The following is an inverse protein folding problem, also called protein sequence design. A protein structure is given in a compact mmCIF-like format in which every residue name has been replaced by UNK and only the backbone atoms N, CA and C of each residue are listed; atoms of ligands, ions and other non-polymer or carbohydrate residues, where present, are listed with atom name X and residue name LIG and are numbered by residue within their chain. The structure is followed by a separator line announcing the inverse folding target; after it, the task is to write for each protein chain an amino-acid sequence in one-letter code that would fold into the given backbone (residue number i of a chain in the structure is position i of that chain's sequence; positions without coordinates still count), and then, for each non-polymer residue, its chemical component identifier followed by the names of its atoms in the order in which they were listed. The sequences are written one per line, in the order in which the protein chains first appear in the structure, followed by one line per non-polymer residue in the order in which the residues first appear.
data_IF_151079733498
#
_entry.id   IF_151079733498
#
_cell.length_a   1.000
_cell.length_b   1.000
_cell.length_c   1.000
_cell.angle_alpha   90.00
_cell.angle_beta   90.00
_cell.angle_gamma   90.00
#
_symmetry.space_group_name_H-M   'P 1'
#
loop_
_entity.id
_entity.type
_entity.pdbx_description
1 polymer ?
#
# COMPACT_ATOMS: atom_id res chain seq x y z
N UNK A 1 0.72 -21.58 -14.04
CA UNK A 1 0.62 -20.89 -12.70
C UNK A 1 0.17 -19.69 -12.73
N UNK A 2 1.72 -18.66 -13.57
CA UNK A 2 1.38 -17.45 -13.73
C UNK A 2 0.00 -16.46 -14.20
N UNK A 3 0.15 -17.25 -15.42
CA UNK A 3 -1.27 -16.88 -15.90
C UNK A 3 -2.99 -16.85 -15.26
N UNK A 4 -2.91 -17.63 -13.72
CA UNK A 4 -3.90 -18.18 -12.63
C UNK A 4 -3.60 -17.02 -12.23
N UNK A 5 -2.39 -16.61 -11.67
CA UNK A 5 -1.86 -15.78 -10.59
C UNK A 5 -1.99 -14.35 -10.97
N UNK A 6 -2.22 -14.13 -12.36
CA UNK A 6 -2.50 -12.46 -12.92
C UNK A 6 -4.04 -12.17 -12.74
N UNK A 7 -4.49 -13.55 -13.55
CA UNK A 7 -6.13 -13.68 -13.75
C UNK A 7 -6.76 -13.47 -11.94
N UNK A 8 -6.55 -14.01 -10.90
CA UNK A 8 -6.88 -14.15 -9.56
C UNK A 8 -6.69 -12.81 -8.81
N UNK A 9 -5.40 -12.13 -9.17
CA UNK A 9 -5.28 -10.80 -8.98
C UNK A 9 -5.95 -10.09 -9.70
N UNK A 10 -6.18 -9.71 -11.11
CA UNK A 10 -7.18 -9.13 -11.58
C UNK A 10 -8.19 -8.99 -11.28
N UNK A 11 -9.03 -10.64 -10.95
CA UNK A 11 -10.64 -10.48 -10.48
C UNK A 11 -10.62 -10.23 -8.92
N UNK A 12 -9.48 -9.83 -8.19
CA UNK A 12 -8.97 -8.90 -6.99
C UNK A 12 -9.19 -7.47 -7.25
N UNK A 13 -8.90 -6.93 -8.42
CA UNK A 13 -9.05 -5.49 -8.45
C UNK A 13 -7.49 -4.76 -9.11
N UNK A 14 -6.41 -5.71 -8.93
CA UNK A 14 -5.23 -5.54 -9.01
C UNK A 14 -5.13 -5.03 -10.52
N UNK A 15 -4.57 -3.56 -11.12
CA UNK A 15 -4.83 -2.98 -12.26
C UNK A 15 -3.11 -3.24 -12.53
N UNK A 16 -2.12 -3.15 -11.73
CA UNK A 16 -0.86 -2.54 -12.04
C UNK A 16 0.10 -3.62 -10.78
N UNK A 17 1.01 -4.22 -11.35
CA UNK A 17 2.10 -4.55 -10.34
C UNK A 17 3.64 -4.50 -11.29
N UNK A 18 4.76 -3.65 -10.59
CA UNK A 18 5.45 -2.95 -10.69
C UNK A 18 6.50 -4.06 -9.59
N UNK A 19 8.09 -4.09 -9.88
CA UNK A 19 8.47 -5.13 -9.31
C UNK A 19 9.65 -5.03 -9.63
N UNK A 20 10.96 -4.70 -8.67
CA UNK A 20 12.41 -4.49 -8.59
C UNK A 20 13.05 -5.61 -7.98
N UNK A 21 14.13 -6.44 -8.62
CA UNK A 21 15.04 -7.39 -7.90
C UNK A 21 16.50 -6.95 -8.20
N UNK A 22 17.30 -6.27 -8.02
CA UNK A 22 18.41 -6.12 -8.29
C UNK A 22 19.73 -6.73 -7.09
N UNK A 23 20.68 -7.02 -7.67
CA UNK A 23 22.05 -6.77 -6.58
C UNK A 23 22.51 -5.06 -6.73
N UNK A 24 22.71 -4.61 -5.72
CA UNK A 24 23.14 -3.45 -5.02
C UNK A 24 24.40 -3.29 -3.67
N UNK A 25 26.09 -3.51 -4.65
CA UNK A 25 27.11 -3.63 -3.54
C UNK A 25 26.79 -4.92 -2.66
N UNK A 26 26.16 -5.70 -3.59
CA UNK A 26 26.37 -7.13 -3.19
C UNK A 26 24.75 -7.31 -2.11
N UNK A 27 24.20 -6.53 -1.66
CA UNK A 27 22.89 -6.16 -1.15
C UNK A 27 21.52 -7.12 -2.41
N UNK A 28 21.03 -8.06 -2.15
CA UNK A 28 19.65 -8.02 -2.88
C UNK A 28 18.70 -6.93 -2.46
N UNK A 29 18.59 -5.96 -3.45
CA UNK A 29 16.93 -5.26 -3.35
C UNK A 29 16.12 -5.49 -4.06
N UNK A 30 14.95 -5.77 -3.28
CA UNK A 30 13.83 -6.02 -4.06
C UNK A 30 12.57 -5.40 -3.43
N UNK A 31 11.68 -4.97 -4.13
CA UNK A 31 10.56 -4.23 -3.74
C UNK A 31 9.10 -4.41 -5.00
N UNK A 32 8.53 -3.99 -4.18
CA UNK A 32 7.11 -4.16 -5.17
C UNK A 32 5.87 -2.50 -5.08
N UNK A 33 5.32 -2.38 -6.32
CA UNK A 33 4.20 -1.40 -6.51
C UNK A 33 3.53 -1.89 -6.92
N UNK A 34 2.20 -2.22 -5.88
CA UNK A 34 0.72 -2.90 -6.75
C UNK A 34 -0.52 -1.69 -6.77
N UNK A 35 -1.13 -1.55 -7.92
CA UNK A 35 -2.26 -0.28 -7.90
C UNK A 35 -3.52 -1.46 -7.97
N UNK A 36 -4.48 -1.15 -7.39
CA UNK A 36 -5.27 -1.95 -7.45
C UNK A 36 -6.77 -1.18 -6.89
N UNK A 37 -7.99 -1.66 -7.37
CA UNK A 37 -9.49 -1.02 -7.20
C UNK A 37 -9.52 -1.66 -5.85
N UNK A 38 -10.47 -0.71 -5.15
CA UNK A 38 -11.02 -1.06 -3.88
C UNK A 38 -12.44 -1.03 -3.71
N UNK A 39 -12.91 -1.59 -3.77
CA UNK A 39 -15.08 -1.31 -3.43
C UNK A 39 -14.86 -0.62 -1.84
N UNK A 40 -15.60 0.61 -1.90
CA UNK A 40 -15.39 1.11 -0.20
C UNK A 40 -16.63 0.55 0.33
N UNK A 41 -16.75 -0.88 0.44
CA UNK A 41 -17.69 -1.47 1.29
C UNK A 41 -16.96 -2.84 1.92
N UNK A 42 -17.65 -3.01 3.27
CA UNK A 42 -17.35 -3.55 4.60
C UNK A 42 -17.78 -5.34 3.94
N UNK A 43 -17.14 -5.91 4.37
CA UNK A 43 -17.76 -7.27 4.66
C UNK A 43 -19.34 -7.91 4.65
N UNK A 44 -20.00 -6.97 5.21
CA UNK A 44 -21.45 -6.71 5.60
C UNK A 44 -22.18 -5.60 3.97
N UNK A 45 -21.22 -5.47 3.14
CA UNK A 45 -22.17 -4.68 2.33
C UNK A 45 -22.01 -3.04 2.45
N UNK A 46 -22.30 -2.57 4.04
CA UNK A 46 -22.04 -1.07 4.38
C UNK A 46 -21.07 -0.65 3.82
N UNK A 47 -21.44 0.79 3.05
CA UNK A 47 -20.85 1.90 2.33
C UNK A 47 -19.83 2.15 3.29
N UNK A 48 -18.25 2.52 3.41
CA UNK A 48 -17.41 3.06 3.50
C UNK A 48 -17.32 4.31 2.89
N UNK A 49 -16.62 5.73 3.88
CA UNK A 49 -16.10 6.71 3.20
C UNK A 49 -15.03 6.45 2.28
N UNK A 50 -15.17 7.39 0.95
CA UNK A 50 -13.94 7.77 0.11
C UNK A 50 -13.11 8.96 0.51
N UNK A 51 -13.39 9.61 1.69
CA UNK A 51 -12.99 10.56 1.95
C UNK A 51 -11.66 10.59 2.66
N UNK A 52 -10.36 10.77 2.13
CA UNK A 52 -9.43 10.91 2.85
C UNK A 52 -9.12 10.91 4.03
N UNK A 53 -9.22 11.92 4.55
CA UNK A 53 -9.93 11.84 6.06
C UNK A 53 -10.28 11.05 7.24
N UNK A 54 -11.79 10.64 6.61
CA UNK A 54 -12.27 9.84 7.08
C UNK A 54 -11.52 8.32 7.33
N UNK A 55 -10.95 7.88 5.70
CA UNK A 55 -10.28 7.01 5.59
C UNK A 55 -9.14 6.65 6.33
N UNK A 56 -8.10 7.83 6.67
CA UNK A 56 -7.02 7.73 7.91
C UNK A 56 -7.44 7.56 8.93
N UNK A 57 -8.58 8.73 9.48
CA UNK A 57 -8.94 8.52 11.08
C UNK A 57 -9.81 6.89 11.60
N UNK A 58 -9.87 6.24 10.12
CA UNK A 58 -10.10 5.07 10.13
C UNK A 58 -9.12 3.70 10.75
N UNK A 59 -8.04 4.26 9.90
CA UNK A 59 -6.93 3.65 10.00
C UNK A 59 -6.34 3.48 11.15
N UNK A 60 -5.48 2.16 11.85
CA UNK A 60 -4.78 1.95 12.94
C UNK A 60 -3.34 2.48 12.74
N UNK A 61 -2.95 3.40 13.78
CA UNK A 61 -1.47 3.50 13.97
C UNK A 61 -1.27 2.86 15.20
N UNK A 62 -0.06 2.36 14.69
CA UNK A 62 1.03 1.46 15.37
C UNK A 62 2.45 2.16 15.82
N UNK A 63 2.79 1.97 17.62
CA UNK A 63 3.71 2.80 17.77
C UNK A 63 4.34 1.62 18.57
N UNK A 64 6.06 1.65 17.30
CA UNK A 64 7.00 0.95 17.94
C UNK A 64 6.91 0.62 19.65
N UNK A 65 7.42 0.19 20.54
CA UNK A 65 7.78 -0.05 21.97
C UNK A 65 9.48 -0.19 22.39
N UNK A 66 9.99 -1.23 21.02
CA UNK A 66 11.14 -1.20 20.65
C UNK A 66 11.82 -1.27 19.40
N UNK A 67 13.75 -1.04 19.84
CA UNK A 67 14.30 -0.80 18.10
C UNK A 67 13.44 -2.29 17.72
N UNK A 68 13.34 -2.45 15.81
CA UNK A 68 12.93 -3.33 15.26
C UNK A 68 11.45 -4.11 15.52
N UNK A 69 11.00 -3.12 16.58
CA UNK A 69 9.11 -3.16 16.66
C UNK A 69 8.35 -3.01 15.35
N UNK A 70 7.16 -3.61 14.86
CA UNK A 70 6.55 -3.34 13.50
C UNK A 70 5.90 -1.97 14.42
N UNK A 71 6.00 -0.67 13.41
CA UNK A 71 5.45 0.45 13.63
C UNK A 71 4.44 1.01 12.44
N UNK A 72 3.34 2.13 12.11
CA UNK A 72 3.08 2.51 11.23
C UNK A 72 2.62 3.35 11.46
N UNK A 73 2.59 4.46 10.80
CA UNK A 73 2.09 5.75 10.53
C UNK A 73 1.17 5.78 9.80
N UNK A 74 -0.32 6.96 9.83
CA UNK A 74 -1.23 7.42 9.37
C UNK A 74 -1.43 8.74 9.05
N UNK A 75 -1.36 9.16 7.96
CA UNK A 75 -1.74 10.35 7.49
C UNK A 75 -2.73 11.18 6.17
N UNK A 76 -2.53 12.35 5.61
CA UNK A 76 -2.94 12.66 4.76
C UNK A 76 -1.99 13.08 3.94
N UNK A 77 -1.67 12.97 2.36
CA UNK A 77 -0.90 13.46 1.82
C UNK A 77 -1.68 14.26 0.38
N UNK A 78 -0.92 15.25 -0.26
CA UNK A 78 -1.38 15.69 -1.34
C UNK A 78 -0.70 15.46 -2.65
N UNK A 79 -1.19 14.88 -3.78
CA UNK A 79 -1.03 14.37 -4.70
C UNK A 79 -1.18 15.05 -5.88
N UNK A 80 -0.27 15.78 -6.54
CA UNK A 80 -0.33 16.52 -7.76
C UNK A 80 -1.20 16.11 -8.79
N UNK A 81 -1.90 17.33 -8.91
CA UNK A 81 -2.83 17.14 -9.93
C UNK A 81 -4.11 15.99 -9.51
N UNK A 82 -4.31 15.23 -8.43
CA UNK A 82 -4.63 14.33 -8.32
C UNK A 82 -5.54 14.86 -7.02
N UNK A 83 -5.01 15.66 -5.67
CA UNK A 83 -5.33 16.25 -4.34
C UNK A 83 -5.15 15.12 -3.51
N UNK A 84 -5.78 15.68 -2.50
CA UNK A 84 -5.77 14.35 -1.29
C UNK A 84 -5.97 13.02 -1.08
N UNK A 85 -5.26 12.59 -0.35
CA UNK A 85 -5.54 10.79 -0.63
C UNK A 85 -4.90 10.31 1.22
N UNK A 86 -5.29 9.26 1.61
CA UNK A 86 -5.10 8.85 2.96
C UNK A 86 -3.64 7.78 2.69
N UNK A 87 -2.70 7.82 3.85
CA UNK A 87 -1.93 7.10 3.56
C UNK A 87 -1.24 6.82 4.88
N UNK A 88 -0.76 5.38 4.62
CA UNK A 88 -0.06 4.67 5.86
C UNK A 88 1.26 4.83 5.50
N UNK A 89 2.68 4.32 6.03
CA UNK A 89 3.64 4.06 6.06
C UNK A 89 4.59 3.30 7.43
N UNK A 90 5.06 2.59 7.07
CA UNK A 90 5.88 2.17 8.33
C UNK A 90 6.57 0.97 7.66
N UNK A 91 7.05 0.29 9.06
CA UNK A 91 7.68 -1.50 9.19
C UNK A 91 6.18 -2.30 9.74
N UNK A 92 6.02 -3.21 8.54
CA UNK A 92 4.30 -4.00 9.16
C UNK A 92 4.70 -5.17 8.98
N UNK A 93 4.15 -6.10 10.60
CA UNK A 93 4.50 -7.70 10.10
C UNK A 93 2.85 -8.18 9.32
N UNK A 94 2.85 -8.72 7.62
CA UNK A 94 2.39 -8.64 6.61
C UNK A 94 1.95 -10.67 6.81
N UNK A 95 0.90 -10.57 6.85
CA UNK A 95 0.09 -12.45 6.50
C UNK A 95 1.23 -12.51 5.66
N UNK A 96 1.48 -14.10 5.50
CA UNK A 96 1.96 -14.57 4.34
C UNK A 96 1.05 -14.91 3.49
N UNK A 97 -0.20 -15.39 4.23
CA UNK A 97 -1.36 -15.61 3.31
C UNK A 97 -2.61 -15.63 4.24
N UNK A 98 -3.79 -15.32 3.52
CA UNK A 98 -5.04 -15.41 4.68
C UNK A 98 -5.48 -16.57 5.47
N UNK A 99 -5.84 -16.23 6.46
CA UNK A 99 -5.73 -17.45 7.81
C UNK A 99 -4.09 -18.24 8.26
N UNK A 100 -2.81 -17.65 7.70
CA UNK A 100 -1.98 -18.33 7.75
C UNK A 100 -1.52 -17.30 9.44
N UNK A 101 -0.44 -18.08 9.94
CA UNK A 101 -0.16 -17.19 11.67
C UNK A 101 1.22 -16.73 11.29
N UNK A 102 1.51 -16.78 10.44
CA UNK A 102 2.95 -16.74 9.63
C UNK A 102 2.74 -15.13 9.14
N UNK A 103 4.31 -14.06 8.95
CA UNK A 103 4.11 -12.98 9.10
C UNK A 103 5.18 -12.50 8.34
N UNK A 104 5.24 -12.13 7.57
CA UNK A 104 6.45 -11.09 7.27
C UNK A 104 6.98 -9.66 7.26
N UNK A 105 7.97 -9.38 7.99
CA UNK A 105 7.83 -7.99 8.36
C UNK A 105 8.55 -7.45 7.17
N UNK A 106 7.59 -6.20 6.60
CA UNK A 106 8.43 -5.61 5.36
C UNK A 106 8.16 -4.14 5.61
N UNK A 107 8.68 -3.34 4.89
CA UNK A 107 8.55 -1.97 4.77
C UNK A 107 7.30 -1.90 3.84
N UNK A 108 6.25 -0.47 4.15
CA UNK A 108 5.39 -1.06 3.53
C UNK A 108 4.76 0.67 3.49
N UNK A 109 4.47 1.04 2.29
CA UNK A 109 3.59 2.47 2.20
C UNK A 109 2.16 2.18 1.30
N UNK A 110 0.94 3.22 2.22
CA UNK A 110 -0.17 2.13 0.84
C UNK A 110 -0.21 3.42 0.79
N UNK A 111 -1.42 4.27 -0.08
CA UNK A 111 -2.00 5.31 -0.10
C UNK A 111 -3.41 4.86 -1.09
N UNK A 112 -4.61 5.31 0.01
CA UNK A 112 -5.76 5.05 -0.24
C UNK A 112 -6.06 6.47 -1.43
N UNK A 113 -6.39 6.58 -2.77
CA UNK A 113 -6.70 7.31 -3.78
C UNK A 113 -8.22 7.26 -3.98
N UNK A 114 -9.10 8.76 -3.72
CA UNK A 114 -10.22 8.92 -4.44
C UNK A 114 -10.57 8.93 -5.83
N UNK A 115 -11.47 7.36 -6.52
CA UNK A 115 -12.02 7.95 -7.65
C UNK A 115 -12.34 9.00 -8.31
N UNK A 116 -12.36 10.62 -9.19
CA UNK A 116 -12.77 10.79 -9.15
C UNK A 116 -14.24 10.70 -9.87
N UNK A 117 -15.66 11.41 -9.74
CA UNK A 117 -16.76 11.19 -10.02
C UNK A 117 -17.92 10.35 -9.32
N UNK A 118 -17.33 9.32 -7.88
CA UNK A 118 -17.23 8.52 -7.85
C UNK A 118 -17.24 8.31 -5.94
N UNK A 119 -17.88 7.48 -5.39
CA UNK A 119 -17.73 7.58 -3.98
C UNK A 119 -17.97 6.20 -3.69
N UNK A 120 -17.90 5.00 -4.27
CA UNK A 120 -18.04 4.07 -3.84
C UNK A 120 -16.63 3.03 -4.17
N UNK A 121 -15.45 3.71 -4.32
CA UNK A 121 -14.68 3.14 -4.93
C UNK A 121 -12.72 4.03 -4.35
N UNK A 122 -12.18 2.92 -4.26
CA UNK A 122 -10.82 4.21 -3.82
C UNK A 122 -9.52 2.97 -4.48
N UNK A 123 -8.72 4.16 -5.33
CA UNK A 123 -7.16 3.21 -6.04
C UNK A 123 -6.56 2.98 -4.93
N UNK A 124 -6.16 1.55 -4.25
CA UNK A 124 -4.99 1.63 -2.92
C UNK A 124 -3.29 1.62 -4.54
N UNK A 125 -2.73 2.61 -3.95
CA UNK A 125 -1.04 2.10 -4.62
C UNK A 125 -0.58 1.81 -3.59
N UNK A 126 0.06 0.62 -3.47
CA UNK A 126 1.03 -0.38 -1.84
C UNK A 126 2.17 -0.83 -2.57
N UNK A 127 3.17 0.20 -1.82
CA UNK A 127 4.91 -0.32 -2.13
C UNK A 127 5.17 -1.17 -1.11
N UNK A 128 5.99 -2.25 -1.10
CA UNK A 128 6.09 -3.05 0.10
C UNK A 128 8.08 -3.29 -0.51
N UNK A 129 8.49 -3.71 0.36
CA UNK A 129 9.71 -4.05 0.93
C UNK A 129 10.17 -4.61 1.55
N UNK A 130 10.66 -6.36 1.67
CA UNK A 130 11.49 -7.02 3.07
C UNK A 130 12.89 -6.66 3.00
N UNK A 131 13.34 -5.52 2.59
CA UNK A 131 14.86 -4.92 2.78
C UNK A 131 14.46 -3.98 3.92
N UNK A 132 14.49 -3.91 4.92
CA UNK A 132 13.99 -3.37 6.28
C UNK A 132 15.36 -2.00 6.57
N UNK A 133 16.42 -2.63 6.42
CA UNK A 133 17.88 -2.12 6.42
C UNK A 133 17.86 -0.19 5.90
N UNK A 134 17.18 -0.75 4.58
CA UNK A 134 16.72 0.59 3.69
C UNK A 134 15.17 1.07 3.85
N UNK A 135 14.65 0.85 5.27
CA UNK A 135 13.36 1.13 5.18
C UNK A 135 13.13 3.02 4.55
N UNK A 136 14.03 3.70 4.96
CA UNK A 136 13.68 5.30 4.71
C UNK A 136 13.72 5.70 3.53
N UNK A 137 14.85 4.80 3.09
CA UNK A 137 14.85 5.07 1.48
C UNK A 137 13.89 4.47 0.53
N UNK A 138 13.20 3.53 1.33
CA UNK A 138 11.91 2.80 0.27
C UNK A 138 11.04 3.58 0.51
N UNK A 139 10.75 4.04 1.89
CA UNK A 139 9.29 4.90 2.21
C UNK A 139 8.99 6.06 0.82
N UNK A 140 10.61 6.80 0.75
CA UNK A 140 10.98 8.02 0.19
C UNK A 140 10.64 7.33 -1.41
N UNK A 141 10.97 6.61 -2.06
CA UNK A 141 11.06 5.73 -3.35
C UNK A 141 9.75 5.79 -3.47
N UNK A 142 8.55 5.34 -2.63
CA UNK A 142 7.38 5.23 -2.34
C UNK A 142 6.32 5.98 -2.74
N UNK A 143 6.82 7.15 -1.90
CA UNK A 143 6.15 8.14 -1.67
C UNK A 143 6.55 8.75 -3.17
N UNK A 144 7.97 9.20 -4.19
CA UNK A 144 8.04 9.66 -5.24
C UNK A 144 7.45 8.69 -6.45
N UNK A 145 7.15 7.45 -6.23
CA UNK A 145 6.47 6.94 -7.40
C UNK A 145 5.12 7.24 -7.18
N UNK A 146 4.66 7.08 -6.21
CA UNK A 146 2.57 7.16 -5.93
C UNK A 146 2.76 9.02 -6.24
N UNK A 147 3.24 9.83 -5.62
CA UNK A 147 3.14 11.45 -6.59
C UNK A 147 3.70 11.22 -8.01
N UNK A 148 3.68 10.19 -8.49
CA UNK A 148 3.45 10.41 -10.08
C UNK A 148 2.66 9.75 -10.49
N UNK A 149 1.69 9.49 -9.65
CA UNK A 149 -0.19 9.20 -10.03
C UNK A 149 -0.76 9.96 -10.54
N UNK A 150 -1.32 9.55 -11.58
CA UNK A 150 -2.11 10.67 -12.68
C UNK A 150 -2.97 9.82 -13.18
N UNK A 151 -4.65 10.43 -12.88
CA UNK A 151 -6.20 9.53 -13.88
C UNK A 151 -5.71 10.23 -15.42
N UNK A 152 -5.79 9.23 -16.56
CA UNK A 152 -5.69 9.47 -17.60
C UNK A 152 -6.51 8.78 -18.37
#
# INVERSE_FOLDING_TARGET
MLRKMAKDAHDSGALYLGCMAENFDGVPLSATVTVSVLGARNKQGVALSTDPRAIADSLRVITARREGDAWRKVTTVDIPEVGMAARTYGVEDVPVAPGDSRTLRMVLTQTYIPVPGTTDQVVLVSGASPVLDLAEAFHDIFDAVTGSFRFV
#
